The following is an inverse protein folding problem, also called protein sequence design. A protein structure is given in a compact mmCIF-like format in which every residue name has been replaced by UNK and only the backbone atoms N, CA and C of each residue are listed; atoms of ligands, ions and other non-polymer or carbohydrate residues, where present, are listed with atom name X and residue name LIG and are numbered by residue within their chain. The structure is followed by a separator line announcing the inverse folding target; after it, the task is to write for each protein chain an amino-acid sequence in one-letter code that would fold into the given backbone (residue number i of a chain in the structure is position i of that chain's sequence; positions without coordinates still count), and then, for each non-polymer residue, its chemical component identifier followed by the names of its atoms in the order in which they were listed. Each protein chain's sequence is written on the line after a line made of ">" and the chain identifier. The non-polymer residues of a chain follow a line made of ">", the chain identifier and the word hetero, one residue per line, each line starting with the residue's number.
data_IF_397700251663
#
_entry.id   IF_397700251663
#
_cell.length_a   1.000
_cell.length_b   1.000
_cell.length_c   1.000
_cell.angle_alpha   90.00
_cell.angle_beta   90.00
_cell.angle_gamma   90.00
#
_symmetry.space_group_name_H-M   'P 1'
#
loop_
_entity.id
_entity.type
_entity.pdbx_description
1 polymer ?
#
# COMPACT_ATOMS: atom_id res chain seq x y z
N UNK A 1 7.09 -17.66 -1.88
CA UNK A 1 7.69 -16.55 -1.62
C UNK A 1 8.59 -16.51 -0.46
N UNK A 2 8.17 -16.83 0.48
CA UNK A 2 9.49 -16.86 1.92
C UNK A 2 10.37 -17.95 1.87
N UNK A 3 10.44 -18.74 1.04
CA UNK A 3 11.22 -19.58 0.90
C UNK A 3 12.70 -19.27 -0.38
N UNK A 4 11.79 -18.53 -1.08
CA UNK A 4 12.59 -17.44 -2.21
C UNK A 4 13.69 -16.06 -1.40
N UNK A 5 12.66 -15.60 -0.31
CA UNK A 5 13.23 -14.44 0.05
C UNK A 5 14.24 -15.39 0.98
N UNK A 6 14.40 -16.41 2.09
CA UNK A 6 15.39 -17.37 2.63
C UNK A 6 16.42 -17.61 1.89
N UNK A 7 16.40 -18.17 0.72
CA UNK A 7 17.21 -18.41 -0.13
C UNK A 7 17.88 -17.13 -0.60
N UNK A 8 17.35 -15.89 -0.55
CA UNK A 8 18.38 -14.87 -0.69
C UNK A 8 19.09 -14.04 0.54
N UNK A 9 18.73 -15.02 1.44
CA UNK A 9 19.60 -14.36 2.73
C UNK A 9 18.42 -13.15 3.45
N UNK A 10 17.72 -12.59 2.85
CA UNK A 10 17.36 -11.59 3.62
C UNK A 10 16.87 -11.68 4.96
N UNK A 11 17.07 -10.67 5.98
CA UNK A 11 16.81 -11.08 7.37
C UNK A 11 15.79 -10.15 8.02
N UNK A 12 15.37 -9.95 8.71
CA UNK A 12 13.57 -9.16 9.10
C UNK A 12 12.75 -9.10 8.21
N UNK A 13 12.28 -10.35 7.75
CA UNK A 13 11.59 -10.78 6.99
C UNK A 13 10.17 -10.49 8.26
N UNK A 14 8.87 -9.76 7.98
CA UNK A 14 7.68 -9.79 8.66
C UNK A 14 6.47 -9.58 7.48
N UNK A 15 5.86 -11.20 7.96
CA UNK A 15 4.19 -11.28 6.95
C UNK A 15 3.06 -10.32 7.52
N UNK A 16 2.86 -9.76 6.69
CA UNK A 16 2.07 -8.48 7.07
C UNK A 16 0.47 -9.33 7.04
N UNK A 17 -0.67 -8.42 7.86
CA UNK A 17 -2.02 -8.38 7.52
C UNK A 17 -2.31 -7.10 7.09
N UNK A 18 -3.14 -6.91 6.33
CA UNK A 18 -4.32 -6.08 5.78
C UNK A 18 -5.06 -5.24 7.06
N UNK A 19 -4.94 -3.78 6.58
CA UNK A 19 -5.06 -2.66 7.74
C UNK A 19 -4.06 -2.98 9.31
N UNK A 20 -3.39 -3.87 9.72
CA UNK A 20 -2.49 -3.79 10.55
C UNK A 20 -1.65 -3.30 10.80
N UNK A 21 -1.36 -2.11 11.61
CA UNK A 21 -0.18 -1.05 11.58
C UNK A 21 1.33 -1.88 11.95
N UNK A 22 2.25 -1.56 11.65
CA UNK A 22 3.54 -1.75 11.99
C UNK A 22 4.32 -0.66 12.08
N UNK A 23 4.58 -0.09 13.37
CA UNK A 23 5.56 1.09 13.68
C UNK A 23 6.72 0.73 13.36
N UNK A 24 7.53 1.78 12.84
CA UNK A 24 9.10 1.38 12.36
C UNK A 24 9.36 2.79 12.34
N UNK A 25 10.25 3.18 13.84
CA UNK A 25 10.63 4.70 14.14
C UNK A 25 9.92 5.04 14.23
N UNK A 26 9.57 6.57 13.25
CA UNK A 26 8.82 7.48 13.18
C UNK A 26 7.80 7.80 12.20
N UNK A 27 7.75 6.25 11.00
CA UNK A 27 6.58 6.05 10.63
C UNK A 27 5.38 4.55 10.63
N UNK A 28 4.66 5.18 10.70
CA UNK A 28 3.22 4.20 10.52
C UNK A 28 3.19 3.29 9.44
N UNK A 29 3.36 1.78 9.30
CA UNK A 29 3.25 1.40 7.66
C UNK A 29 1.84 0.52 8.00
N UNK A 30 0.71 0.83 6.92
CA UNK A 30 -0.62 0.38 6.93
C UNK A 30 -0.79 -0.66 5.59
N UNK A 31 -0.29 -1.92 5.60
CA UNK A 31 -0.62 -2.47 4.32
C UNK A 31 -2.53 -2.60 4.25
N UNK A 32 -2.29 -2.73 3.10
CA UNK A 32 -4.03 -2.33 2.72
C UNK A 32 -4.24 -3.08 1.54
N UNK A 33 -5.15 -3.94 1.37
CA UNK A 33 -5.83 -4.59 0.27
C UNK A 33 -5.67 -4.72 -1.05
N UNK A 34 -4.94 -5.36 -2.06
CA UNK A 34 -5.20 -5.55 -3.31
C UNK A 34 -6.33 -6.32 -3.95
N UNK A 35 -7.27 -5.70 -4.83
CA UNK A 35 -8.26 -5.80 -5.59
C UNK A 35 -7.16 -7.42 -6.79
N UNK A 36 -6.11 -6.90 -7.30
CA UNK A 36 -5.50 -7.69 -8.17
C UNK A 36 -5.79 -9.25 -7.42
N UNK A 37 -6.71 -10.29 -8.37
CA UNK A 37 -6.15 -11.13 -7.85
C UNK A 37 -6.39 -12.31 -8.77
N UNK A 38 -5.51 -11.58 -9.77
CA UNK A 38 -5.33 -12.18 -11.04
C UNK A 38 -3.66 -13.17 -10.72
N UNK A 39 -2.86 -12.49 -9.84
CA UNK A 39 -1.49 -13.14 -9.62
C UNK A 39 -1.37 -13.97 -9.34
N UNK A 40 -0.57 -14.76 -8.95
CA UNK A 40 0.01 -15.81 -8.26
C UNK A 40 0.68 -15.68 -6.92
N UNK A 41 1.01 -14.15 -6.72
CA UNK A 41 1.55 -13.67 -5.41
C UNK A 41 0.72 -12.87 -4.56
N UNK A 42 0.74 -12.98 -3.34
CA UNK A 42 0.03 -11.94 -2.87
C UNK A 42 0.46 -10.49 -2.31
N UNK A 43 -0.43 -8.92 -3.46
CA UNK A 43 -0.27 -8.28 -3.28
C UNK A 43 -0.71 -7.02 -2.24
N UNK A 44 -0.03 -6.24 -1.80
CA UNK A 44 -0.86 -5.36 -0.65
C UNK A 44 -0.40 -4.22 -1.48
N UNK A 45 -1.13 -3.17 -1.39
CA UNK A 45 -0.89 -1.28 -1.34
C UNK A 45 -0.10 -1.11 0.23
N UNK A 46 0.18 -0.05 0.37
CA UNK A 46 0.79 0.58 1.38
C UNK A 46 0.61 1.89 2.08
N UNK A 47 -0.26 2.03 2.96
CA UNK A 47 0.17 3.44 3.47
C UNK A 47 1.30 3.79 4.48
N UNK A 48 1.70 4.85 4.47
CA UNK A 48 2.61 5.23 4.90
C UNK A 48 2.40 6.43 5.49
N UNK A 49 2.58 6.63 6.68
CA UNK A 49 2.23 7.82 7.82
C UNK A 49 3.18 8.26 8.79
N UNK A 50 3.84 9.28 8.75
CA UNK A 50 4.83 10.23 9.31
C UNK A 50 4.42 10.71 10.62
N UNK A 51 3.06 11.15 11.51
CA UNK A 51 2.30 11.53 12.09
C UNK A 51 1.84 12.91 11.32
N UNK A 52 2.16 13.27 10.30
CA UNK A 52 1.34 14.67 9.55
C UNK A 52 1.18 14.34 8.10
N UNK A 53 1.57 13.54 7.10
CA UNK A 53 1.32 13.37 6.05
C UNK A 53 1.01 11.90 5.73
N UNK A 54 -0.02 11.51 4.97
CA UNK A 54 0.23 10.18 4.81
C UNK A 54 -0.03 9.85 2.89
N UNK A 55 0.78 8.73 2.83
CA UNK A 55 1.09 8.24 1.50
C UNK A 55 0.59 7.42 1.41
N UNK A 56 -0.28 7.06 0.04
CA UNK A 56 -0.93 5.59 -0.04
C UNK A 56 -0.19 5.49 -1.13
N UNK A 57 1.03 4.01 -1.64
CA UNK A 57 1.12 3.66 -2.76
C UNK A 57 0.43 2.17 -3.54
N UNK A 58 -0.43 2.77 -4.50
CA UNK A 58 -1.35 1.27 -4.39
C UNK A 58 -0.19 0.60 -5.90
N UNK A 59 -0.16 -0.58 -5.42
CA UNK A 59 0.44 -1.63 -6.89
C UNK A 59 -0.21 -2.05 -7.59
N UNK A 60 -0.81 -1.96 -9.20
CA UNK A 60 -1.17 -2.41 -9.94
C UNK A 60 -2.64 -3.00 -9.52
N UNK A 61 -3.28 -2.56 -8.38
CA UNK A 61 -4.57 -2.42 -8.72
C UNK A 61 -5.62 -1.69 -9.43
N UNK A 62 -6.62 -2.36 -9.57
CA UNK A 62 -7.94 -1.56 -10.26
C UNK A 62 -8.15 -1.00 -9.12
N UNK A 63 -8.26 0.77 -9.44
CA UNK A 63 -8.85 1.41 -8.62
C UNK A 63 -10.23 1.38 -8.85
N UNK A 64 -11.18 1.45 -7.69
CA UNK A 64 -12.23 1.49 -7.68
C UNK A 64 -13.36 2.40 -6.88
N UNK A 65 -14.57 3.14 -7.18
CA UNK A 65 -14.87 3.92 -6.53
C UNK A 65 -15.20 3.45 -4.76
N UNK A 66 -15.71 1.96 -4.46
CA UNK A 66 -15.84 1.59 -3.47
C UNK A 66 -14.34 1.22 -2.39
N UNK A 67 -13.57 1.59 -3.37
CA UNK A 67 -11.92 1.13 -2.86
C UNK A 67 -11.78 2.73 -2.15
N UNK A 68 -12.28 3.20 -3.08
CA UNK A 68 -11.36 4.63 -2.16
C UNK A 68 -12.35 5.20 -0.88
N UNK A 69 -13.81 4.99 -1.16
CA UNK A 69 -14.58 5.23 -0.27
C UNK A 69 -14.04 4.26 1.31
N UNK A 70 -13.26 3.58 1.17
CA UNK A 70 -12.89 2.21 1.98
C UNK A 70 -11.61 3.15 2.63
N UNK A 71 -10.96 3.68 1.76
CA UNK A 71 -9.98 4.47 2.49
C UNK A 71 -9.81 5.90 3.54
N UNK A 72 -10.84 6.65 2.29
CA UNK A 72 -11.46 7.67 2.76
C UNK A 72 -11.99 7.54 4.13
N UNK A 73 -12.57 6.32 4.55
CA UNK A 73 -13.08 6.12 5.93
C UNK A 73 -12.07 5.59 6.48
N UNK A 74 -11.38 4.83 6.19
CA UNK A 74 -10.46 4.72 7.24
C UNK A 74 -9.17 5.65 7.86
N UNK A 75 -9.06 6.74 6.92
CA UNK A 75 -8.47 7.91 7.24
C UNK A 75 -8.57 9.21 7.07
N UNK A 76 -9.71 9.11 6.52
CA UNK A 76 -10.15 10.48 6.09
C UNK A 76 -9.89 11.39 5.51
N UNK A 77 -9.76 12.89 4.83
CA UNK A 77 -9.56 13.69 3.75
C UNK A 77 -8.30 14.08 3.55
N UNK A 78 -7.31 13.70 4.23
CA UNK A 78 -5.64 13.86 4.56
C UNK A 78 -5.00 13.06 3.86
N UNK A 79 -5.42 11.86 3.17
CA UNK A 79 -4.48 11.13 2.33
C UNK A 79 -3.76 11.52 0.82
N UNK A 80 -2.87 11.83 0.72
CA UNK A 80 -2.06 11.87 -0.49
C UNK A 80 -2.00 10.58 -1.09
N UNK A 81 -2.91 10.21 -2.24
CA UNK A 81 -3.13 9.40 -2.71
C UNK A 81 -1.92 9.13 -3.87
N UNK A 82 -0.69 8.02 -4.25
CA UNK A 82 -0.40 8.01 -4.85
C UNK A 82 -0.68 7.21 -5.65
N UNK A 83 -1.05 7.19 -7.13
CA UNK A 83 -1.57 6.12 -7.64
C UNK A 83 -0.13 6.01 -9.06
N UNK A 84 0.24 5.03 -8.97
CA UNK A 84 1.25 4.63 -10.03
C UNK A 84 0.03 3.65 -10.64
N UNK A 85 -0.16 4.29 -11.97
CA UNK A 85 -0.70 3.18 -13.10
C UNK A 85 0.36 2.84 -13.89
N UNK A 86 0.12 1.52 -14.13
CA UNK A 86 1.75 0.80 -15.10
C UNK A 86 0.79 -0.11 -15.72
N UNK A 87 1.53 -0.40 -17.18
CA UNK A 87 2.06 -1.46 -17.48
C UNK A 87 3.71 -0.71 -17.35
N UNK A 88 3.57 -0.16 -17.24
CA UNK A 88 5.50 0.57 -17.52
C UNK A 88 6.16 1.72 -16.51
N UNK A 89 5.59 1.70 -15.24
CA UNK A 89 6.32 2.91 -14.32
C UNK A 89 5.98 4.38 -14.92
N UNK A 90 5.15 5.00 -15.76
CA UNK A 90 5.76 6.21 -16.69
C UNK A 90 5.52 7.51 -16.15
N UNK A 91 4.36 7.09 -15.10
CA UNK A 91 3.27 8.25 -14.26
C UNK A 91 3.08 7.72 -13.04
N UNK A 92 3.24 8.86 -11.92
CA UNK A 92 3.20 9.03 -10.60
C UNK A 92 2.18 10.32 -10.61
N UNK A 93 0.78 9.99 -9.97
CA UNK A 93 -0.31 10.83 -9.81
C UNK A 93 -0.06 11.20 -8.27
N UNK A 94 -0.14 12.08 -7.86
CA UNK A 94 -0.29 12.66 -6.56
C UNK A 94 -1.66 13.16 -6.31
N UNK A 95 -2.81 12.57 -5.42
CA UNK A 95 -3.86 13.73 -5.70
C UNK A 95 -4.38 13.66 -3.65
N UNK A 96 -4.49 14.97 -3.60
CA UNK A 96 -5.08 15.49 -2.12
C UNK A 96 -6.58 15.18 -2.42
N UNK A 97 -7.40 14.51 -1.17
CA UNK A 97 -8.84 14.39 -1.28
C UNK A 97 -8.74 15.37 -0.17
N UNK A 98 -10.06 16.55 -0.82
CA UNK A 98 -10.55 18.14 0.04
C UNK A 98 -11.82 17.32 0.55
#
# INVERSE_FOLDING_TARGET
>A
MLEVLKELELKNVTVVEDFKAIEYKDITLTPTPSLNQQDYFPEHGLLVHDGSVTIWNQVDTIVSPELLNTFIDYRGNRIWHICVISPCWREIFAFKSG
#
